data_IF_797430810068
#
_entry.id   IF_797430810068
#
_cell.length_a   1.000
_cell.length_b   1.000
_cell.length_c   1.000
_cell.angle_alpha   90.00
_cell.angle_beta   90.00
_cell.angle_gamma   90.00
#
_symmetry.space_group_name_H-M   'P 1'
#
loop_
_entity.id
_entity.type
_entity.pdbx_description
1 polymer ?
#
# COMPACT_ATOMS: atom_id res chain seq x y z
N UNK A 1 4.88 -15.49 1.84
CA UNK A 1 5.88 -15.57 0.87
C UNK A 1 6.94 -14.99 0.83
N UNK A 2 7.13 -13.60 0.89
CA UNK A 2 8.65 -12.86 0.63
C UNK A 2 9.54 -13.08 1.90
N UNK A 3 9.16 -13.45 3.07
CA UNK A 3 9.94 -13.83 4.52
C UNK A 3 10.87 -14.63 4.06
N UNK A 4 10.00 -16.14 3.34
CA UNK A 4 10.51 -17.67 3.03
C UNK A 4 11.82 -17.16 2.08
N UNK A 5 11.74 -16.20 1.07
CA UNK A 5 12.79 -16.22 -0.06
C UNK A 5 14.29 -14.94 0.58
N UNK A 6 13.60 -14.15 1.66
CA UNK A 6 15.16 -13.48 2.53
C UNK A 6 14.13 -12.39 3.29
N UNK A 7 14.86 -11.65 4.39
CA UNK A 7 14.69 -10.75 5.23
C UNK A 7 14.61 -9.66 4.65
N UNK A 8 15.25 -9.23 3.63
CA UNK A 8 15.98 -8.07 2.68
C UNK A 8 14.55 -7.71 1.94
N UNK A 9 14.24 -8.86 1.32
CA UNK A 9 12.58 -8.85 0.29
C UNK A 9 11.69 -8.51 1.16
N UNK A 10 11.43 -9.38 2.38
CA UNK A 10 10.62 -8.76 3.02
C UNK A 10 10.53 -7.70 3.76
N UNK A 11 11.19 -6.88 4.31
CA UNK A 11 11.88 -5.53 4.69
C UNK A 11 11.18 -4.54 3.25
N UNK A 12 11.01 -4.55 2.07
CA UNK A 12 10.77 -4.02 0.95
C UNK A 12 9.51 -4.31 0.44
N UNK A 13 9.07 -5.23 0.57
CA UNK A 13 7.61 -5.84 0.62
C UNK A 13 6.95 -4.40 1.08
N UNK A 14 5.59 -4.35 0.40
CA UNK A 14 4.42 -3.21 0.18
C UNK A 14 3.30 -3.91 0.60
N UNK A 15 3.11 -4.28 -0.91
CA UNK A 15 2.08 -5.19 -1.77
C UNK A 15 2.51 -6.29 -2.50
N UNK A 16 1.54 -6.82 -2.92
CA UNK A 16 1.67 -8.48 -3.78
C UNK A 16 0.67 -7.95 -5.22
N UNK A 17 1.06 -8.87 -6.22
CA UNK A 17 0.01 -9.01 -7.33
C UNK A 17 0.18 -10.01 -7.60
N UNK A 18 -1.42 -10.69 -7.40
CA UNK A 18 -1.59 -11.82 -7.40
C UNK A 18 -2.88 -12.11 -8.84
N UNK A 19 -2.04 -13.14 -10.08
CA UNK A 19 -2.74 -13.63 -11.33
C UNK A 19 -2.80 -11.81 -11.50
N UNK A 20 -1.87 -10.93 -11.93
CA UNK A 20 -2.43 -9.55 -12.15
C UNK A 20 -2.82 -8.74 -11.41
N UNK A 21 -3.49 -8.84 -10.13
CA UNK A 21 -4.37 -8.21 -9.19
C UNK A 21 -3.87 -7.32 -7.99
N UNK A 22 -3.93 -6.13 -7.64
CA UNK A 22 -2.98 -6.04 -6.45
C UNK A 22 -3.90 -6.26 -5.65
N UNK A 23 -2.61 -6.72 -4.10
CA UNK A 23 -3.52 -6.97 -2.93
C UNK A 23 -2.47 -6.51 -2.20
N UNK A 24 -3.07 -6.58 -1.16
CA UNK A 24 -2.38 -6.30 0.39
C UNK A 24 -1.17 -7.29 0.46
N UNK A 25 -0.33 -6.81 1.19
CA UNK A 25 0.79 -7.66 1.73
C UNK A 25 0.49 -8.72 2.68
N UNK A 26 -0.51 -9.06 3.56
CA UNK A 26 -1.03 -10.00 4.03
C UNK A 26 -2.42 -10.00 3.65
N UNK A 27 -2.60 -10.33 2.14
CA UNK A 27 -3.82 -11.48 1.78
C UNK A 27 -3.71 -12.52 1.75
N UNK A 28 -4.47 -13.67 2.04
CA UNK A 28 -3.88 -14.95 2.11
C UNK A 28 -4.22 -15.39 0.26
N UNK A 29 -3.31 -16.56 0.02
CA UNK A 29 -3.07 -16.57 -1.38
C UNK A 29 -3.89 -18.33 -1.06
N UNK A 30 -5.05 -18.48 -1.59
CA UNK A 30 -5.58 -19.68 -1.70
C UNK A 30 -5.63 -21.03 -2.30
N UNK A 31 -5.25 -20.81 -3.63
CA UNK A 31 -5.48 -21.28 -4.74
C UNK A 31 -3.83 -20.92 -5.47
N UNK A 32 -3.41 -21.96 -6.13
CA UNK A 32 -2.06 -21.61 -6.85
C UNK A 32 -2.20 -20.75 -8.07
N UNK A 33 -1.19 -19.52 -7.98
CA UNK A 33 -1.06 -18.26 -8.51
C UNK A 33 0.31 -17.65 -8.95
N UNK A 34 0.09 -16.84 -10.10
CA UNK A 34 1.20 -15.92 -10.39
C UNK A 34 1.80 -15.12 -9.34
N UNK A 35 2.31 -14.65 -8.63
CA UNK A 35 2.74 -13.41 -7.54
C UNK A 35 3.70 -12.77 -7.70
N UNK A 36 3.87 -11.95 -8.00
CA UNK A 36 4.69 -10.46 -8.30
C UNK A 36 4.72 -9.84 -6.73
N UNK A 37 5.79 -9.70 -6.33
CA UNK A 37 6.50 -8.78 -4.89
C UNK A 37 6.47 -6.91 -5.11
N UNK A 38 5.44 -6.61 -4.83
CA UNK A 38 5.20 -5.15 -4.83
C UNK A 38 6.58 -4.64 -3.75
N UNK A 39 7.07 -3.47 -4.21
CA UNK A 39 8.09 -2.62 -3.50
C UNK A 39 7.91 -1.38 -3.98
N UNK A 40 8.60 -0.70 -3.06
CA UNK A 40 8.64 1.24 -3.38
C UNK A 40 9.76 1.80 -4.81
N UNK A 41 10.08 0.48 -4.80
CA UNK A 41 11.12 0.87 -6.42
C UNK A 41 9.87 0.64 -7.81
N UNK A 42 9.31 -0.16 -7.72
CA UNK A 42 8.01 -0.18 -8.52
C UNK A 42 7.46 0.81 -9.12
N UNK A 43 7.71 1.09 -10.40
CA UNK A 43 7.36 3.35 -11.06
C UNK A 43 5.75 2.29 -11.01
N UNK A 44 4.88 1.76 -11.21
CA UNK A 44 3.27 1.28 -11.55
C UNK A 44 2.68 1.75 -10.03
N UNK A 45 2.74 0.80 -9.52
CA UNK A 45 1.72 0.68 -8.14
C UNK A 45 2.44 0.99 -6.98
N UNK A 46 3.90 1.34 -6.62
CA UNK A 46 4.93 1.28 -5.94
C UNK A 46 4.96 2.54 -4.71
N UNK A 47 4.77 3.31 -5.85
CA UNK A 47 5.25 4.75 -4.96
C UNK A 47 3.72 5.76 -5.24
N UNK A 48 2.76 4.94 -5.51
CA UNK A 48 1.02 4.77 -5.50
C UNK A 48 0.35 4.26 -4.24
N UNK A 49 0.75 3.48 -3.68
CA UNK A 49 0.67 3.00 -2.54
C UNK A 49 0.66 3.42 -1.21
N UNK A 50 2.58 3.85 -1.29
CA UNK A 50 2.58 4.58 -0.64
C UNK A 50 2.40 5.85 -0.02
N UNK A 51 1.72 6.70 -1.35
CA UNK A 51 1.24 7.89 -1.69
C UNK A 51 -0.34 8.11 -0.87
N UNK A 52 -1.48 6.93 -0.94
CA UNK A 52 -2.53 6.29 -0.50
C UNK A 52 -2.26 6.06 1.20
N UNK A 53 -1.13 5.40 1.33
CA UNK A 53 -0.98 5.49 2.34
C UNK A 53 -0.45 6.86 3.64
N UNK A 54 -0.52 7.46 3.13
CA UNK A 54 -0.08 8.57 3.49
C UNK A 54 -0.63 9.76 3.91
N UNK A 55 -1.70 9.33 2.58
CA UNK A 55 -3.26 10.11 2.54
C UNK A 55 -4.09 9.73 3.89
N UNK A 56 -3.92 8.26 4.13
CA UNK A 56 -4.41 8.08 5.40
C UNK A 56 -3.84 8.36 6.68
N UNK A 57 -2.38 8.61 6.98
CA UNK A 57 -1.62 8.85 7.74
C UNK A 57 -2.09 10.52 8.05
N UNK A 58 -2.31 11.27 7.28
CA UNK A 58 -3.19 12.41 7.14
C UNK A 58 -4.35 12.69 7.83
N UNK A 59 -4.83 11.64 7.50
CA UNK A 59 -6.55 11.70 8.26
C UNK A 59 -6.64 11.24 9.27
N UNK A 60 -5.29 10.20 9.90
CA UNK A 60 -5.03 9.33 11.37
C UNK A 60 -4.79 11.04 12.20
N UNK A 61 -3.73 11.46 11.53
CA UNK A 61 -3.48 12.86 12.54
C UNK A 61 -4.58 13.85 12.60
N UNK A 62 -5.18 13.80 11.28
CA UNK A 62 -6.45 15.19 11.16
C UNK A 62 -7.27 14.87 12.52
N UNK A 63 -7.40 13.46 13.25
CA UNK A 63 -8.50 13.27 13.60
C UNK A 63 -7.89 13.27 15.14
N UNK A 64 -7.08 13.12 15.38
CA UNK A 64 -6.26 12.99 16.69
C UNK A 64 -6.50 14.83 16.93
N UNK A 65 -6.21 15.92 15.67
CA UNK A 65 -5.98 17.02 16.27
C UNK A 65 -7.66 17.51 16.59
N UNK A 66 -8.21 16.98 15.45
CA UNK A 66 -10.03 17.95 14.72
C UNK A 66 -10.58 16.62 15.57
N UNK A 67 -11.14 15.65 16.42
CA UNK A 67 -12.04 14.73 16.23
C UNK A 67 -13.34 14.87 15.46
N UNK A 68 -14.09 16.10 15.24
CA UNK A 68 -15.30 16.43 14.89
C UNK A 68 -14.89 16.61 13.33
N UNK A 69 -13.61 16.74 12.86
CA UNK A 69 -13.71 16.83 11.37
C UNK A 69 -14.13 15.92 10.39
N UNK A 70 -15.00 16.01 9.26
CA UNK A 70 -15.39 15.09 8.32
C UNK A 70 -14.53 14.42 7.40
N UNK A 71 -14.43 13.28 7.58
CA UNK A 71 -13.10 12.50 6.51
C UNK A 71 -14.42 12.70 5.28
N UNK A 72 -13.51 12.96 3.93
CA UNK A 72 -14.45 12.80 2.67
C UNK A 72 -13.42 11.79 1.53
N UNK A 73 -12.42 12.13 0.77
CA UNK A 73 -12.00 11.53 -0.35
C UNK A 73 -10.22 11.59 -0.07
N UNK A 74 -9.58 10.51 0.65
CA UNK A 74 -8.05 10.79 0.08
C UNK A 74 -7.62 10.29 -0.97
N UNK A 75 -7.38 10.51 -2.28
CA UNK A 75 -6.86 9.79 -3.17
C UNK A 75 -5.81 10.17 -3.44
N UNK A 76 -4.77 9.50 -4.39
CA UNK A 76 -3.54 9.61 -5.07
C UNK A 76 -3.64 10.27 -6.73
N UNK A 77 -2.46 11.21 -6.65
CA UNK A 77 -2.05 11.89 -7.73
C UNK A 77 -0.73 11.65 -8.29
N UNK A 78 -0.20 12.22 -9.53
CA UNK A 78 1.03 12.20 -9.87
C UNK A 78 2.10 12.17 -9.39
N UNK A 79 2.33 13.16 -8.41
CA UNK A 79 3.06 13.80 -7.79
C UNK A 79 2.45 13.54 -6.17
N UNK A 80 1.63 12.74 -5.32
CA UNK A 80 1.28 12.84 -4.31
C UNK A 80 0.25 12.27 -3.97
N UNK A 81 -0.56 13.16 -3.03
CA UNK A 81 -2.28 12.84 -2.57
C UNK A 81 -3.13 14.23 -2.12
N UNK A 82 -4.20 14.05 -1.89
CA UNK A 82 -4.79 15.06 -1.27
C UNK A 82 -6.04 14.72 0.07
N UNK A 83 -6.75 15.15 0.19
CA UNK A 83 -7.86 15.06 2.12
C UNK A 83 -8.71 16.23 1.95
#
# INVERSE_FOLDING_TARGET
>A
VAQSIGPGLAKATIAGRVNGNRVDACDLIEEDASLEIITVKDEVDGLEIVRHSCAHLLGHALKQLYPQAKMAIGPTIDNGFYY
#
